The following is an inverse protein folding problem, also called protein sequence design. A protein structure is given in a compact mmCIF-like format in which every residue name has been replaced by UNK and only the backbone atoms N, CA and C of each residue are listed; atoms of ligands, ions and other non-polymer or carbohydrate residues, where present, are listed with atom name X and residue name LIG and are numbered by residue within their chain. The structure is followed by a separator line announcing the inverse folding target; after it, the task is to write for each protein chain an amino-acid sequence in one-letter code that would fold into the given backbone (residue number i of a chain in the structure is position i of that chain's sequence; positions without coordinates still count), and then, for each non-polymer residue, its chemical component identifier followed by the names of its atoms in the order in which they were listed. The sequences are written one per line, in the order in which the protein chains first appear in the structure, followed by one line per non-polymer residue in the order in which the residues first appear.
data_IF_213423696536
#
_entry.id   IF_213423696536
#
_cell.length_a   1.000
_cell.length_b   1.000
_cell.length_c   1.000
_cell.angle_alpha   90.00
_cell.angle_beta   90.00
_cell.angle_gamma   90.00
#
_symmetry.space_group_name_H-M   'P 1'
#
loop_
_entity.id
_entity.type
_entity.pdbx_description
1 polymer ?
#
# COMPACT_ATOMS: atom_id res chain seq x y z
N UNK A 1 7.60 -15.83 4.14
CA UNK A 1 6.95 -14.70 2.91
C UNK A 1 5.95 -14.27 3.21
N UNK A 2 4.96 -14.62 3.87
CA UNK A 2 3.73 -13.81 4.44
C UNK A 2 4.00 -12.81 5.66
N UNK A 3 4.58 -13.43 6.78
CA UNK A 3 5.08 -12.78 7.34
C UNK A 3 6.25 -11.47 7.16
N UNK A 4 6.70 -11.47 6.45
CA UNK A 4 7.43 -10.12 5.66
C UNK A 4 6.66 -9.25 5.09
N UNK A 5 5.14 -9.41 4.55
CA UNK A 5 3.86 -8.93 4.08
C UNK A 5 3.58 -7.72 5.67
N UNK A 6 3.34 -9.15 6.47
CA UNK A 6 2.72 -8.29 7.84
C UNK A 6 3.93 -7.34 8.40
N UNK A 7 5.26 -7.18 8.64
CA UNK A 7 6.07 -6.74 9.40
C UNK A 7 6.44 -5.26 8.37
N UNK A 8 5.99 -5.30 6.80
CA UNK A 8 6.49 -4.06 5.87
C UNK A 8 5.25 -3.48 6.38
N UNK A 9 4.00 -3.91 6.86
CA UNK A 9 2.80 -3.31 6.89
C UNK A 9 2.55 -2.64 8.42
N UNK A 10 3.62 -3.28 9.40
CA UNK A 10 3.15 -3.23 10.81
C UNK A 10 3.85 -2.56 11.62
N UNK A 11 5.69 -2.68 11.25
CA UNK A 11 6.67 -2.54 11.39
C UNK A 11 7.66 -1.39 11.11
N UNK A 12 7.68 -0.06 11.44
CA UNK A 12 8.60 0.67 11.28
C UNK A 12 9.93 0.35 11.65
N UNK A 13 10.06 0.00 12.92
CA UNK A 13 11.20 0.21 14.05
C UNK A 13 12.31 -1.13 13.78
N UNK A 14 11.54 -2.22 12.62
CA UNK A 14 12.46 -3.14 12.07
C UNK A 14 13.54 -2.73 10.88
N UNK A 15 14.56 -2.81 11.03
CA UNK A 15 16.25 -2.08 10.12
C UNK A 15 16.16 -2.87 8.89
N UNK A 16 15.39 -3.88 8.79
CA UNK A 16 15.16 -4.53 7.70
C UNK A 16 14.03 -4.22 7.16
N UNK A 17 12.79 -3.48 7.59
CA UNK A 17 11.88 -2.88 7.27
C UNK A 17 12.18 -1.96 6.92
N UNK A 18 12.90 -0.99 7.41
CA UNK A 18 13.45 0.22 6.63
C UNK A 18 14.25 0.38 5.96
N UNK A 19 15.44 -0.72 5.37
CA UNK A 19 16.26 -0.68 4.64
C UNK A 19 15.63 -1.28 3.34
N UNK A 20 14.31 -2.27 3.07
CA UNK A 20 13.38 -2.48 2.61
C UNK A 20 12.57 -1.08 1.78
N UNK A 21 12.28 -0.76 2.76
CA UNK A 21 11.31 0.97 2.21
C UNK A 21 12.36 1.65 1.63
N UNK A 22 13.96 2.09 2.01
CA UNK A 22 14.40 2.88 1.04
C UNK A 22 14.81 2.29 0.19
N UNK A 23 15.67 1.24 -0.32
CA UNK A 23 16.59 0.29 -1.40
C UNK A 23 15.58 -0.42 -2.07
N UNK A 24 14.37 -0.76 -1.63
CA UNK A 24 13.79 -1.56 -2.75
C UNK A 24 12.46 -1.09 -3.35
N UNK A 25 11.76 -0.27 -1.98
CA UNK A 25 10.15 0.20 -2.58
C UNK A 25 10.45 1.59 -3.43
N UNK A 26 11.48 2.48 -2.36
CA UNK A 26 12.17 3.47 -2.77
C UNK A 26 10.83 4.38 -3.39
N UNK A 27 9.86 4.85 -1.97
CA UNK A 27 8.86 5.60 -2.21
C UNK A 27 7.18 4.76 -2.43
N UNK A 28 7.73 3.86 -3.47
CA UNK A 28 6.33 2.69 -4.29
C UNK A 28 6.01 2.14 -2.82
N UNK A 29 4.46 2.05 -3.18
CA UNK A 29 3.54 1.30 -2.37
C UNK A 29 3.98 -0.26 -2.48
N UNK A 30 3.59 -0.65 -1.60
CA UNK A 30 4.02 -2.17 -1.38
C UNK A 30 2.81 -2.59 -1.96
N UNK A 31 1.70 -2.35 -2.32
CA UNK A 31 0.63 -3.08 -2.74
C UNK A 31 0.29 -3.23 -4.42
N UNK A 32 0.84 -1.97 -4.58
CA UNK A 32 0.61 -1.35 -6.35
C UNK A 32 2.22 -1.54 -7.10
N UNK A 33 3.18 -1.63 -6.19
CA UNK A 33 4.57 -1.88 -6.96
C UNK A 33 4.34 -3.42 -7.96
N UNK A 34 5.25 -3.16 -8.76
CA UNK A 34 5.22 -4.12 -10.32
C UNK A 34 5.68 -4.69 -9.59
N UNK A 35 5.89 -6.51 -9.94
CA UNK A 35 6.52 -7.37 -9.68
C UNK A 35 7.73 -8.04 -10.45
N UNK A 36 7.19 -7.39 -12.04
CA UNK A 36 8.30 -7.01 -12.91
C UNK A 36 9.48 -6.27 -12.57
N UNK A 37 10.87 -6.91 -13.60
CA UNK A 37 12.11 -6.08 -13.09
C UNK A 37 13.28 -6.93 -12.48
N UNK A 38 14.31 -6.53 -12.54
CA UNK A 38 15.88 -6.85 -12.06
C UNK A 38 15.66 -6.89 -10.41
N UNK A 39 14.80 -7.29 -9.44
CA UNK A 39 14.39 -7.55 -8.81
C UNK A 39 14.83 -8.99 -7.70
N UNK A 40 15.47 -8.77 -6.60
CA UNK A 40 15.92 -10.27 -6.51
C UNK A 40 14.69 -11.22 -6.26
N UNK A 41 15.28 -12.40 -6.09
CA UNK A 41 14.41 -13.53 -6.38
C UNK A 41 13.04 -13.62 -4.86
N UNK A 42 13.61 -13.27 -3.92
CA UNK A 42 13.11 -13.11 -2.86
C UNK A 42 12.02 -12.33 -2.46
N UNK A 43 12.29 -10.75 -3.08
CA UNK A 43 11.32 -10.00 -3.46
C UNK A 43 10.21 -10.29 -4.44
N UNK A 44 10.53 -10.82 -5.24
CA UNK A 44 9.47 -11.05 -6.79
C UNK A 44 8.02 -11.82 -6.17
N UNK A 45 8.96 -13.20 -5.17
CA UNK A 45 8.30 -13.70 -4.54
C UNK A 45 6.72 -12.67 -3.33
N UNK A 46 7.58 -12.31 -2.70
CA UNK A 46 6.90 -11.05 -1.57
C UNK A 46 6.39 -10.36 -2.40
N UNK A 47 6.46 -9.63 -3.52
CA UNK A 47 5.47 -8.83 -4.33
C UNK A 47 4.15 -10.06 -5.18
N UNK A 48 4.70 -10.58 -4.91
CA UNK A 48 3.41 -11.81 -5.92
C UNK A 48 3.11 -12.39 -5.14
N UNK A 49 3.02 -12.96 -3.88
CA UNK A 49 2.41 -13.26 -2.65
C UNK A 49 1.40 -12.51 -1.70
N UNK A 50 1.88 -10.62 -1.80
CA UNK A 50 0.58 -9.55 -1.04
C UNK A 50 -0.83 -10.22 -1.78
N UNK A 51 -1.21 -10.83 -3.22
CA UNK A 51 -2.43 -10.66 -3.96
C UNK A 51 -3.22 -11.79 -2.44
N UNK A 52 -2.27 -13.01 -2.04
CA UNK A 52 -2.47 -13.78 -1.30
C UNK A 52 -2.77 -13.52 0.43
N UNK A 53 -2.03 -12.55 0.62
CA UNK A 53 -2.09 -11.44 1.89
C UNK A 53 -3.05 -10.63 2.09
N UNK A 54 -3.48 -9.86 0.96
CA UNK A 54 -4.94 -8.93 0.46
C UNK A 54 -5.75 -9.93 1.35
N UNK A 55 -5.95 -11.20 0.77
CA UNK A 55 -7.35 -12.29 1.63
C UNK A 55 -7.88 -12.35 2.73
N UNK A 56 -6.23 -12.55 3.15
CA UNK A 56 -5.91 -12.84 5.00
C UNK A 56 -5.97 -11.77 5.62
N UNK A 57 -5.38 -10.40 5.16
CA UNK A 57 -5.52 -9.26 5.93
C UNK A 57 -6.87 -8.47 6.31
N UNK A 58 -6.80 -7.89 6.96
CA UNK A 58 -8.02 -6.77 7.43
C UNK A 58 -7.50 -5.45 7.63
N UNK A 59 -7.79 -4.69 6.91
CA UNK A 59 -6.99 -2.97 7.37
C UNK A 59 -7.96 -2.23 8.16
N UNK A 60 -7.77 -2.12 9.17
CA UNK A 60 -8.64 -1.21 10.08
C UNK A 60 -7.99 -0.04 10.06
N UNK A 61 -8.79 1.30 9.47
CA UNK A 61 -8.12 2.83 9.24
C UNK A 61 -8.24 3.72 10.70
N UNK A 62 -7.01 3.98 10.85
CA UNK A 62 -7.17 4.71 12.25
C UNK A 62 -7.37 6.16 11.82
N UNK A 63 -6.75 7.06 12.13
CA UNK A 63 -6.47 8.42 11.83
C UNK A 63 -6.14 8.56 10.40
N UNK A 64 -5.96 7.70 9.55
CA UNK A 64 -5.46 7.77 7.99
C UNK A 64 -4.49 8.50 7.50
N UNK A 65 -3.66 8.71 7.95
CA UNK A 65 -2.51 9.82 8.58
C UNK A 65 -1.20 8.92 7.24
N UNK A 66 -0.79 7.82 7.69
CA UNK A 66 0.15 7.08 7.26
C UNK A 66 -0.29 6.15 5.83
N UNK A 67 -1.65 6.29 5.16
CA UNK A 67 -2.52 5.40 4.89
C UNK A 67 -2.29 6.28 3.47
N UNK A 68 -2.40 5.57 2.21
CA UNK A 68 -2.26 6.36 0.75
C UNK A 68 -3.91 6.47 0.77
N UNK A 69 -4.14 7.26 0.09
CA UNK A 69 -5.66 7.31 -0.07
C UNK A 69 -5.64 5.81 -1.93
N UNK A 70 -4.78 6.38 -2.36
CA UNK A 70 -4.59 5.60 -3.89
C UNK A 70 -4.40 4.16 -3.87
N UNK A 71 -3.21 3.80 -2.97
CA UNK A 71 -2.50 2.68 -3.17
C UNK A 71 -2.60 1.68 -1.91
N UNK A 72 -2.85 2.37 -1.10
CA UNK A 72 -3.62 1.10 -0.32
C UNK A 72 -4.07 0.53 -0.10
N UNK A 73 -4.47 -0.79 0.39
CA UNK A 73 -5.89 -1.32 0.55
C UNK A 73 -6.61 -1.26 1.15
N UNK A 74 -7.44 -0.14 1.27
CA UNK A 74 -8.27 0.20 2.78
C UNK A 74 -9.84 -0.01 2.01
N UNK A 75 -10.06 0.05 0.90
CA UNK A 75 -11.18 0.02 0.24
C UNK A 75 -11.40 -1.77 -0.10
N UNK A 76 -12.42 -2.52 0.76
CA UNK A 76 -12.41 -3.93 0.52
C UNK A 76 -11.14 -4.73 0.24
N UNK A 77 -10.15 -4.56 0.90
CA UNK A 77 -8.85 -4.99 0.53
C UNK A 77 -8.47 -4.99 -0.50
N UNK A 78 -8.77 -3.90 -1.20
CA UNK A 78 -8.15 -3.29 -2.50
C UNK A 78 -8.11 -2.12 -3.07
N UNK A 79 -7.07 -1.49 -3.46
CA UNK A 79 -6.64 -0.03 -3.80
C UNK A 79 -7.34 0.65 -4.74
N UNK A 80 -7.59 2.21 -4.05
CA UNK A 80 -8.35 2.91 -5.29
C UNK A 80 -7.96 2.79 -7.23
N UNK A 81 -6.57 2.57 -6.72
CA UNK A 81 -5.84 2.59 -7.83
C UNK A 81 -5.78 1.10 -9.00
N UNK A 82 -5.94 0.24 -7.94
CA UNK A 82 -5.91 -1.07 -8.83
C UNK A 82 -7.63 -1.35 -8.86
N UNK A 83 -8.32 -0.39 -8.51
CA UNK A 83 -10.23 -1.02 -9.37
C UNK A 83 -10.77 0.22 -10.15
N UNK A 84 -10.08 1.53 -10.01
CA UNK A 84 -10.10 2.21 -10.70
C UNK A 84 -9.05 3.00 -12.10
N UNK A 85 -7.67 2.79 -11.55
CA UNK A 85 -6.88 3.09 -12.25
C UNK A 85 -6.58 4.54 -12.38
N UNK A 86 -5.52 4.88 -13.21
CA UNK A 86 -4.77 6.08 -13.01
C UNK A 86 -6.47 7.49 -13.09
N UNK A 87 -7.16 7.39 -13.67
CA UNK A 87 -8.50 8.16 -13.73
C UNK A 87 -9.00 8.54 -13.06
N UNK A 88 -9.37 7.38 -11.93
CA UNK A 88 -9.76 8.49 -10.54
C UNK A 88 -9.11 9.33 -10.08
N UNK A 89 -7.55 9.14 -10.01
CA UNK A 89 -6.64 10.75 -9.52
C UNK A 89 -6.80 11.31 -10.19
N UNK A 90 -7.14 11.55 -11.48
CA UNK A 90 -7.03 12.57 -12.62
C UNK A 90 -8.36 13.11 -12.56
N UNK A 91 -9.19 12.48 -12.10
CA UNK A 91 -10.72 13.00 -12.23
C UNK A 91 -10.99 13.73 -10.73
N UNK A 92 -10.82 13.22 -9.94
CA UNK A 92 -10.50 13.35 -8.47
C UNK A 92 -9.87 14.87 -8.28
N UNK A 93 -8.92 15.67 -8.81
CA UNK A 93 -7.99 16.49 -8.80
C UNK A 93 -7.14 16.69 -7.24
N UNK A 94 -7.37 15.51 -6.46
CA UNK A 94 -6.34 15.77 -5.42
C UNK A 94 -5.32 14.62 -5.79
N UNK A 95 -3.92 15.12 -4.96
CA UNK A 95 -2.67 14.84 -4.90
C UNK A 95 -2.32 12.45 -4.72
N UNK A 96 -1.88 12.65 -6.05
CA UNK A 96 -1.45 11.34 -5.83
C UNK A 96 -0.77 10.66 -4.92
N UNK A 97 0.12 11.87 -3.89
CA UNK A 97 0.34 11.47 -2.99
C UNK A 97 -1.10 11.65 -1.44
N UNK A 98 -2.17 11.67 -2.08
CA UNK A 98 -2.86 12.36 -1.18
C UNK A 98 -3.15 11.05 -0.19
N UNK A 99 -2.97 11.51 1.53
CA UNK A 99 -3.74 10.44 2.49
C UNK A 99 -5.11 10.22 2.60
N UNK A 100 -5.00 9.44 2.90
CA UNK A 100 -6.75 8.99 3.59
C UNK A 100 -7.79 10.15 4.24
N UNK A 101 -6.74 10.71 5.43
CA UNK A 101 -6.95 11.59 6.44
C UNK A 101 -7.56 12.83 5.74
N UNK A 102 -7.48 13.32 4.28
CA UNK A 102 -7.45 14.64 3.81
C UNK A 102 -8.74 14.59 3.29
N UNK A 103 -9.20 13.05 3.03
CA UNK A 103 -10.79 13.18 2.85
C UNK A 103 -11.49 12.08 3.47
N UNK A 104 -10.91 11.60 4.31
CA UNK A 104 -11.97 10.67 5.42
C UNK A 104 -12.03 11.26 6.56
N UNK A 105 -12.72 11.80 7.22
CA UNK A 105 -12.51 12.24 8.66
C UNK A 105 -13.78 11.16 9.76
N UNK A 106 -13.77 10.87 10.77
CA UNK A 106 -14.45 10.13 12.05
C UNK A 106 -15.09 8.92 11.07
N UNK A 107 -15.48 8.58 9.86
CA UNK A 107 -15.73 7.51 9.20
C UNK A 107 -16.39 7.82 7.62
N UNK A 108 -16.44 9.10 7.99
CA UNK A 108 -17.70 10.03 6.94
C UNK A 108 -16.57 10.31 5.69
N UNK A 109 -17.00 10.51 4.78
CA UNK A 109 -16.75 11.39 3.53
C UNK A 109 -16.66 13.11 3.54
N UNK A 110 -15.66 13.64 3.40
CA UNK A 110 -15.99 14.87 3.63
C UNK A 110 -15.87 15.56 2.47
#
# INVERSE_FOLDING_TARGET
MLRHIWLLTHSEDNLWVQWSKAEVLIGRNLWTSPSNGNLAWTWRNILILRHTALNDLTFEVGDGTNFSLWFDPWMQNQSVHARYGNRAIYDSRLSKNAKLMEVIQEGAWR
#
